data_IF_625656031306
#
_entry.id   IF_625656031306
#
_cell.length_a   1.000
_cell.length_b   1.000
_cell.length_c   1.000
_cell.angle_alpha   90.00
_cell.angle_beta   90.00
_cell.angle_gamma   90.00
#
_symmetry.space_group_name_H-M   'P 1'
#
loop_
_entity.id
_entity.type
_entity.pdbx_description
1 polymer ?
#
# COMPACT_ATOMS: atom_id res chain seq x y z
N UNK A 1 -19.96 -2.16 47.30
CA UNK A 1 -19.07 -3.42 46.90
C UNK A 1 -18.11 -2.98 46.27
N UNK A 2 -17.11 -4.13 46.68
CA UNK A 2 -15.71 -3.88 46.28
C UNK A 2 -15.57 -4.70 44.93
N UNK A 3 -15.22 -3.64 43.74
CA UNK A 3 -14.51 -4.36 43.02
C UNK A 3 -13.11 -5.44 43.05
N UNK A 4 -13.50 -6.66 43.01
CA UNK A 4 -12.65 -7.60 43.12
C UNK A 4 -11.88 -7.80 41.84
N UNK A 5 -10.49 -7.03 41.90
CA UNK A 5 -9.11 -7.33 41.22
C UNK A 5 -9.40 -8.58 40.60
N UNK A 6 -9.91 -8.98 39.45
CA UNK A 6 -9.82 -10.71 38.69
C UNK A 6 -8.08 -10.47 38.06
N UNK A 7 -7.59 -11.91 39.09
CA UNK A 7 -6.36 -12.09 38.97
C UNK A 7 -6.48 -12.51 37.44
N UNK A 8 -5.12 -11.44 36.51
CA UNK A 8 -4.93 -11.42 35.60
C UNK A 8 -4.80 -13.10 34.74
N UNK A 9 -4.59 -13.76 35.55
CA UNK A 9 -3.72 -15.26 35.91
C UNK A 9 -4.91 -16.26 35.37
N UNK A 10 -5.75 -16.16 36.06
CA UNK A 10 -7.20 -17.05 36.27
C UNK A 10 -7.66 -16.49 34.82
N UNK A 11 -7.53 -15.11 34.67
CA UNK A 11 -8.61 -15.12 33.55
C UNK A 11 -7.84 -15.44 31.80
N UNK A 12 -6.61 -15.37 32.15
CA UNK A 12 -5.90 -16.17 30.90
C UNK A 12 -6.13 -17.80 30.49
N UNK A 13 -5.82 -18.00 31.88
CA UNK A 13 -6.53 -19.86 31.99
C UNK A 13 -7.70 -20.16 31.50
N UNK A 14 -8.51 -18.97 31.81
CA UNK A 14 -10.44 -19.46 31.29
C UNK A 14 -10.31 -19.17 29.76
N UNK A 15 -9.61 -18.30 29.29
CA UNK A 15 -9.68 -17.67 28.21
C UNK A 15 -8.90 -18.61 26.83
N UNK A 16 -7.70 -19.50 27.50
CA UNK A 16 -7.39 -20.54 27.17
C UNK A 16 -8.29 -21.95 26.63
N UNK A 17 -8.94 -21.93 28.02
CA UNK A 17 -10.36 -23.35 27.57
C UNK A 17 -11.44 -22.75 26.88
N UNK A 18 -11.66 -21.64 26.44
CA UNK A 18 -12.37 -21.39 25.24
C UNK A 18 -11.43 -21.06 23.92
N UNK A 19 -10.52 -22.04 23.76
CA UNK A 19 -9.92 -21.71 22.35
C UNK A 19 -9.66 -20.64 22.16
N UNK A 20 -9.25 -19.17 22.91
CA UNK A 20 -8.94 -18.25 22.60
C UNK A 20 -7.48 -17.94 23.63
N UNK A 21 -6.81 -17.66 22.13
CA UNK A 21 -5.15 -17.16 22.80
C UNK A 21 -4.48 -15.80 23.01
N UNK A 22 -3.49 -15.30 23.99
CA UNK A 22 -3.38 -14.20 24.00
C UNK A 22 -2.22 -14.14 24.16
N UNK A 23 -1.36 -13.66 23.25
CA UNK A 23 0.24 -13.34 23.29
C UNK A 23 0.17 -12.10 23.09
N UNK A 24 1.75 -11.45 23.64
CA UNK A 24 2.53 -10.56 23.34
C UNK A 24 3.24 -10.80 22.26
N UNK A 25 2.95 -10.21 20.81
CA UNK A 25 4.25 -10.20 20.00
C UNK A 25 5.32 -9.14 20.54
N UNK A 26 6.43 -9.81 20.99
CA UNK A 26 7.99 -9.00 21.43
C UNK A 26 8.38 -8.37 20.11
N UNK A 27 9.49 -7.20 20.34
CA UNK A 27 9.93 -6.71 19.00
C UNK A 27 9.54 -6.55 17.82
N UNK A 28 8.33 -5.65 17.88
CA UNK A 28 7.43 -5.20 16.84
C UNK A 28 8.06 -3.48 16.91
N UNK A 29 8.58 -3.45 15.23
CA UNK A 29 9.46 -2.24 15.28
C UNK A 29 8.24 -0.58 14.89
N UNK A 30 7.23 -1.51 14.19
CA UNK A 30 6.11 -1.00 13.23
C UNK A 30 5.21 -1.58 12.99
N UNK A 31 4.16 -0.72 12.98
CA UNK A 31 2.56 -1.06 12.45
C UNK A 31 2.08 -0.30 11.32
N UNK A 32 1.96 -0.88 10.14
CA UNK A 32 1.17 0.25 9.01
C UNK A 32 0.16 -0.28 8.67
N UNK A 33 -0.98 0.69 8.59
CA UNK A 33 -2.28 -0.08 8.00
C UNK A 33 -2.67 1.00 6.68
N UNK A 34 -2.45 -0.15 5.90
CA UNK A 34 -2.82 0.72 4.56
C UNK A 34 -4.61 1.10 4.16
N UNK A 35 -4.52 2.39 3.86
CA UNK A 35 -5.72 2.76 3.70
C UNK A 35 -5.90 3.22 2.03
N UNK A 36 -7.17 3.26 1.28
CA UNK A 36 -7.17 3.77 0.18
C UNK A 36 -6.51 4.96 -0.73
N UNK A 37 -5.99 6.22 0.59
CA UNK A 37 -5.24 7.29 -0.26
C UNK A 37 -4.50 7.77 1.00
N UNK A 38 -4.24 6.73 1.86
CA UNK A 38 -2.45 7.33 2.90
C UNK A 38 -2.72 6.15 3.85
N UNK A 39 -1.64 6.04 4.64
CA UNK A 39 -1.15 5.03 5.13
C UNK A 39 -1.23 5.41 6.73
N UNK A 40 -1.48 4.75 8.26
CA UNK A 40 -1.14 5.39 9.14
C UNK A 40 0.10 4.29 9.68
N UNK A 41 1.00 4.75 10.28
CA UNK A 41 2.02 4.66 10.60
C UNK A 41 1.86 4.60 12.26
N UNK A 42 2.43 3.72 13.25
CA UNK A 42 2.15 3.49 14.25
C UNK A 42 4.18 3.01 14.90
N UNK A 43 4.86 3.79 15.39
CA UNK A 43 5.74 3.85 15.71
C UNK A 43 6.24 3.54 17.23
N UNK A 44 6.70 2.59 17.59
CA UNK A 44 6.86 1.77 18.99
C UNK A 44 6.28 1.31 19.29
N UNK A 45 5.59 0.62 18.66
CA UNK A 45 3.77 -0.63 19.08
C UNK A 45 3.91 -1.07 19.83
N UNK A 46 3.48 -1.51 20.95
CA UNK A 46 3.05 -2.53 21.60
C UNK A 46 1.66 -3.10 21.37
N UNK A 47 1.92 -4.83 20.84
CA UNK A 47 0.86 -5.49 20.44
C UNK A 47 0.66 -6.59 20.93
N UNK A 48 -0.43 -7.09 20.79
CA UNK A 48 -0.93 -8.19 21.50
C UNK A 48 -1.72 -8.97 20.57
N UNK A 49 -1.74 -10.34 19.98
CA UNK A 49 -2.26 -10.77 19.31
C UNK A 49 -3.57 -11.91 19.96
N UNK A 50 -4.73 -11.81 19.66
CA UNK A 50 -5.67 -12.75 19.93
C UNK A 50 -6.17 -13.40 19.22
N UNK A 51 -6.01 -15.00 19.17
CA UNK A 51 -6.44 -15.88 18.14
C UNK A 51 -7.67 -16.62 19.03
N UNK A 52 -8.96 -16.29 18.23
CA UNK A 52 -9.81 -17.60 18.75
C UNK A 52 -10.86 -17.47 17.48
N UNK A 53 -11.95 -18.55 17.63
CA UNK A 53 -12.60 -19.28 16.44
C UNK A 53 -12.37 -19.17 15.06
N UNK A 54 -10.67 -19.47 14.48
CA UNK A 54 -10.54 -18.93 13.59
C UNK A 54 -10.11 -18.08 12.76
N UNK A 55 -10.20 -17.05 13.22
CA UNK A 55 -9.98 -16.08 13.28
C UNK A 55 -8.96 -15.12 14.81
N UNK A 56 -7.87 -14.09 13.94
CA UNK A 56 -6.54 -13.46 14.50
C UNK A 56 -7.30 -11.97 14.43
N UNK A 57 -6.83 -11.56 15.72
CA UNK A 57 -6.69 -9.81 16.35
C UNK A 57 -6.02 -9.18 16.78
N UNK A 58 -5.85 -8.35 16.43
CA UNK A 58 -4.41 -7.80 16.97
C UNK A 58 -5.11 -6.11 17.97
N UNK A 59 -4.36 -6.33 19.31
CA UNK A 59 -4.47 -4.99 19.92
C UNK A 59 -3.19 -4.35 19.57
N UNK A 60 -3.37 -2.96 19.28
CA UNK A 60 -2.17 -2.30 18.37
C UNK A 60 -2.21 -1.08 19.57
N UNK A 61 -1.03 -0.35 20.63
CA UNK A 61 -1.29 0.94 21.26
C UNK A 61 0.45 1.48 21.30
N UNK A 62 0.62 2.38 20.05
CA UNK A 62 1.69 3.54 19.51
C UNK A 62 1.61 4.51 19.50
N UNK A 63 2.53 5.34 18.99
CA UNK A 63 2.81 6.64 18.84
C UNK A 63 2.17 6.91 17.13
N UNK A 64 0.73 7.15 17.01
CA UNK A 64 0.32 7.25 15.67
C UNK A 64 0.77 8.50 14.71
N UNK A 65 1.03 8.32 13.67
CA UNK A 65 1.29 9.36 12.51
C UNK A 65 0.64 8.83 11.18
N UNK A 66 0.46 9.84 10.56
CA UNK A 66 -0.08 9.96 9.05
C UNK A 66 0.91 10.32 8.04
N UNK A 67 1.31 9.14 6.85
CA UNK A 67 1.53 9.74 5.85
C UNK A 67 0.60 9.46 4.46
N UNK A 68 1.03 10.35 3.29
CA UNK A 68 0.30 9.59 1.98
C UNK A 68 0.92 8.98 1.67
N UNK A 69 0.19 8.15 0.59
CA UNK A 69 0.83 6.78 -0.01
C UNK A 69 1.97 7.47 -0.84
N UNK A 70 2.88 7.14 -0.50
CA UNK A 70 3.87 6.83 -1.26
C UNK A 70 4.25 5.76 -2.32
N UNK A 71 4.04 6.28 -3.38
CA UNK A 71 3.67 4.83 -4.53
C UNK A 71 4.95 4.02 -4.78
N UNK A 72 5.85 4.26 -3.78
CA UNK A 72 7.06 3.10 -4.29
C UNK A 72 7.05 1.73 -3.55
N UNK A 73 6.14 1.26 -3.01
CA UNK A 73 5.43 -0.23 -2.65
C UNK A 73 4.36 -0.69 -3.12
N UNK A 74 3.86 -0.74 -4.02
CA UNK A 74 3.03 -1.49 -4.70
C UNK A 74 3.10 -1.99 -5.67
N UNK A 75 3.96 -2.97 -6.14
CA UNK A 75 4.22 -3.89 -7.36
C UNK A 75 3.73 -5.19 -6.91
N UNK A 76 2.45 -5.55 -7.04
CA UNK A 76 2.20 -6.49 -6.87
C UNK A 76 0.28 -6.54 -7.07
N UNK A 77 0.11 -6.71 -8.42
CA UNK A 77 -1.02 -7.36 -9.22
C UNK A 77 -2.31 -6.07 -9.65
N UNK A 78 -2.22 -6.21 -10.80
CA UNK A 78 -3.13 -6.04 -11.71
C UNK A 78 -4.14 -4.12 -11.65
N UNK A 79 -4.51 -3.76 -12.57
CA UNK A 79 -5.48 -3.31 -13.39
C UNK A 79 -5.59 -1.67 -12.34
N UNK A 80 -5.38 -0.70 -12.76
CA UNK A 80 -5.51 0.04 -13.99
C UNK A 80 -4.67 1.36 -14.11
N UNK A 81 -4.20 1.06 -15.34
CA UNK A 81 -2.87 2.09 -15.86
C UNK A 81 -3.24 3.81 -15.86
N UNK A 82 -3.47 4.24 -14.63
CA UNK A 82 -3.44 5.51 -14.95
C UNK A 82 -2.06 5.99 -14.39
N UNK A 83 -1.48 5.15 -15.13
CA UNK A 83 0.27 5.87 -14.81
C UNK A 83 -0.02 7.38 -15.25
N UNK A 84 -0.05 8.46 -14.25
CA UNK A 84 0.64 9.61 -15.03
C UNK A 84 1.95 9.75 -15.08
N UNK A 85 2.50 9.15 -16.14
CA UNK A 85 3.67 9.17 -16.26
C UNK A 85 3.52 10.77 -17.27
N UNK A 86 4.19 11.37 -16.57
CA UNK A 86 4.77 12.56 -16.77
C UNK A 86 5.87 12.86 -18.23
N UNK A 87 4.89 12.69 -19.21
CA UNK A 87 5.10 13.02 -20.17
C UNK A 87 6.16 14.09 -20.74
N UNK A 88 7.64 14.17 -20.75
CA UNK A 88 8.40 15.57 -20.93
C UNK A 88 7.47 16.27 -22.66
N UNK A 89 7.76 17.78 -22.30
CA UNK A 89 7.12 17.95 -23.68
C UNK A 89 7.87 18.51 -24.63
N UNK A 90 8.43 17.83 -24.15
CA UNK A 90 10.35 17.91 -25.98
C UNK A 90 9.98 16.09 -26.00
N UNK A 91 9.91 15.47 -25.35
CA UNK A 91 9.37 14.39 -25.79
C UNK A 91 8.24 14.20 -26.87
N UNK A 92 6.96 15.28 -26.81
CA UNK A 92 5.96 15.05 -27.51
C UNK A 92 6.13 15.77 -28.64
N UNK A 93 7.12 16.78 -28.70
CA UNK A 93 7.30 17.34 -29.52
C UNK A 93 8.38 16.60 -30.77
N UNK A 94 9.23 15.72 -30.16
CA UNK A 94 9.85 15.14 -30.56
C UNK A 94 9.32 14.13 -31.63
N UNK A 95 8.40 13.57 -31.22
CA UNK A 95 7.45 12.41 -31.30
C UNK A 95 6.87 13.21 -32.85
N UNK A 96 6.08 14.25 -32.38
CA UNK A 96 5.55 14.68 -33.42
C UNK A 96 6.08 15.59 -34.59
N UNK A 97 7.87 15.64 -34.41
CA UNK A 97 8.22 16.40 -35.35
C UNK A 97 8.90 15.21 -36.39
N UNK A 98 9.27 13.84 -35.81
CA UNK A 98 9.53 13.05 -36.53
C UNK A 98 8.61 12.08 -37.08
N UNK A 99 7.09 11.88 -37.04
CA UNK A 99 6.05 11.02 -37.43
C UNK A 99 4.79 12.18 -38.05
N UNK A 100 5.20 13.12 -37.70
CA UNK A 100 4.08 14.09 -38.06
C UNK A 100 2.57 14.36 -37.69
N UNK A 101 2.70 13.45 -36.29
CA UNK A 101 0.97 13.32 -36.01
C UNK A 101 0.45 14.60 -34.77
N UNK A 102 -0.57 14.86 -34.59
CA UNK A 102 -0.90 15.38 -34.00
C UNK A 102 -0.46 14.98 -32.01
N UNK A 103 -0.44 16.85 -31.13
CA UNK A 103 -0.32 15.93 -30.10
C UNK A 103 -0.38 15.35 -28.95
N UNK A 104 -1.72 15.30 -29.43
CA UNK A 104 -2.24 14.18 -28.60
C UNK A 104 -2.09 12.75 -28.84
N UNK A 105 -2.35 12.49 -30.09
CA UNK A 105 -1.60 11.14 -30.49
C UNK A 105 0.09 10.62 -30.61
N UNK A 106 0.41 12.01 -30.18
CA UNK A 106 1.76 11.46 -29.59
C UNK A 106 2.32 11.41 -28.39
N UNK A 107 0.88 11.94 -27.43
CA UNK A 107 1.16 11.67 -25.83
C UNK A 107 0.52 10.58 -25.76
N UNK A 108 -0.42 9.78 -26.59
CA UNK A 108 -1.20 8.64 -26.24
C UNK A 108 -0.25 7.60 -27.01
N UNK A 109 0.81 7.68 -27.80
CA UNK A 109 1.84 7.14 -28.36
C UNK A 109 2.93 6.94 -26.92
N UNK A 110 3.39 7.81 -26.58
CA UNK A 110 4.24 8.11 -25.73
C UNK A 110 3.60 6.88 -24.43
N UNK A 111 2.60 7.44 -23.88
CA UNK A 111 1.70 6.54 -22.76
C UNK A 111 1.81 5.15 -22.84
N UNK A 112 1.68 4.66 -24.19
CA UNK A 112 1.90 3.29 -24.54
C UNK A 112 2.70 2.24 -24.48
N UNK A 113 3.88 3.39 -25.18
CA UNK A 113 5.38 2.93 -24.89
C UNK A 113 5.76 2.69 -23.45
N UNK A 114 5.11 3.68 -22.82
CA UNK A 114 5.79 3.79 -21.19
C UNK A 114 6.73 4.69 -21.34
N UNK A 115 7.16 5.70 -22.40
CA UNK A 115 7.70 7.10 -22.12
C UNK A 115 8.92 6.68 -22.56
N UNK A 116 9.08 5.25 -23.54
CA UNK A 116 9.87 5.17 -24.24
C UNK A 116 9.45 5.58 -25.83
N UNK A 117 10.17 7.14 -26.50
CA UNK A 117 10.49 8.09 -27.66
C UNK A 117 10.82 7.29 -28.60
N UNK A 118 11.56 6.00 -29.13
CA UNK A 118 11.84 5.61 -29.67
C UNK A 118 10.86 3.97 -30.26
N UNK A 119 10.33 3.63 -29.01
CA UNK A 119 9.61 2.91 -29.46
C UNK A 119 7.95 3.70 -30.30
N UNK A 120 7.69 5.09 -28.94
CA UNK A 120 6.72 5.65 -30.06
C UNK A 120 6.55 5.72 -31.14
N UNK A 121 8.00 6.41 -31.71
CA UNK A 121 7.76 6.42 -33.34
C UNK A 121 7.61 5.12 -34.09
N UNK A 122 8.10 4.39 -33.64
CA UNK A 122 8.10 3.11 -34.59
C UNK A 122 7.01 2.85 -34.67
N UNK A 123 6.05 2.88 -33.11
CA UNK A 123 4.55 2.00 -33.30
C UNK A 123 3.63 3.41 -34.40
N UNK A 124 4.00 4.46 -34.52
CA UNK A 124 3.01 5.57 -34.84
C UNK A 124 3.68 5.50 -36.72
N UNK A 125 4.74 4.97 -37.09
CA UNK A 125 5.35 5.08 -38.30
C UNK A 125 5.04 3.27 -38.93
N UNK A 126 4.51 2.46 -38.01
CA UNK A 126 4.21 1.35 -38.99
C UNK A 126 2.64 1.07 -39.07
N UNK A 127 2.03 1.96 -38.30
CA UNK A 127 0.58 2.14 -38.33
C UNK A 127 -0.22 2.31 -40.10
#
# INVERSE_FOLDING_TARGET
MMRRKLNPKLMKKAMKKMGINVEELPDVSEVIIKCSGREIVISNPQVTRITGAGQESFQVTGEVSERALSESASKTVVEEKSVNLEIPVEDVKLVCSQTGVSEEEAVEALRLAGGNIAQAIINLRNR
#
